data_IF_003668540934
#
_entry.id   IF_003668540934
#
_cell.length_a   1.000
_cell.length_b   1.000
_cell.length_c   1.000
_cell.angle_alpha   90.00
_cell.angle_beta   90.00
_cell.angle_gamma   90.00
#
_symmetry.space_group_name_H-M   'P 1'
#
loop_
_entity.id
_entity.type
_entity.pdbx_description
1 polymer ?
#
# COMPACT_ATOMS: atom_id res chain seq x y z
N UNK A 1 10.09 -0.99 9.05
CA UNK A 1 11.17 -1.38 10.30
C UNK A 1 12.45 -0.65 10.26
N UNK A 2 12.82 0.33 11.16
CA UNK A 2 14.13 0.99 10.84
C UNK A 2 15.54 -0.55 11.11
N UNK A 3 16.21 0.04 10.60
CA UNK A 3 17.61 -1.54 10.58
C UNK A 3 18.13 -0.74 12.21
N UNK A 4 18.35 -1.68 12.53
CA UNK A 4 18.67 -2.00 14.28
C UNK A 4 20.35 -0.87 14.19
N UNK A 5 20.82 -1.03 13.15
CA UNK A 5 22.41 -0.41 13.40
C UNK A 5 22.38 0.73 12.14
N UNK A 6 21.14 1.67 12.04
CA UNK A 6 20.77 2.87 11.15
C UNK A 6 22.15 3.69 11.59
N UNK A 7 22.88 4.18 10.49
CA UNK A 7 23.88 5.00 11.09
C UNK A 7 23.32 7.16 10.76
N UNK A 8 22.12 7.06 10.84
CA UNK A 8 21.53 8.72 10.92
C UNK A 8 19.89 8.35 11.12
N UNK A 9 19.77 7.93 12.48
CA UNK A 9 18.84 7.07 12.76
C UNK A 9 17.87 8.55 13.08
N UNK A 10 18.09 9.63 13.57
CA UNK A 10 17.59 10.95 13.81
C UNK A 10 16.64 11.34 12.26
N UNK A 11 17.52 10.96 11.28
CA UNK A 11 17.37 11.55 9.58
C UNK A 11 16.19 10.85 9.44
N UNK A 12 16.60 9.19 9.69
CA UNK A 12 15.43 8.51 9.53
C UNK A 12 14.32 8.23 10.18
N UNK A 13 13.88 8.71 11.74
CA UNK A 13 12.84 9.54 12.41
C UNK A 13 12.47 10.99 11.49
N UNK A 14 12.89 11.51 11.05
CA UNK A 14 12.46 12.56 10.31
C UNK A 14 12.08 12.17 8.86
N UNK A 15 12.59 11.32 8.59
CA UNK A 15 11.77 11.03 7.27
C UNK A 15 10.28 9.98 7.52
N UNK A 16 10.19 9.22 8.57
CA UNK A 16 9.07 8.66 8.69
C UNK A 16 8.17 10.11 9.09
N UNK A 17 8.19 10.72 9.76
CA UNK A 17 7.30 11.41 10.30
C UNK A 17 6.97 12.57 8.99
N UNK A 18 7.87 13.22 7.94
CA UNK A 18 7.79 13.13 6.82
C UNK A 18 6.83 12.76 6.15
N UNK A 19 6.83 11.20 5.44
CA UNK A 19 6.44 10.37 5.22
C UNK A 19 4.47 10.23 5.60
N UNK A 20 4.64 10.38 6.67
CA UNK A 20 3.22 10.10 7.63
C UNK A 20 2.26 11.60 7.34
N UNK A 21 3.22 12.65 6.62
CA UNK A 21 1.97 13.97 6.93
C UNK A 21 1.25 13.33 5.74
N UNK A 22 -0.13 14.26 5.61
CA UNK A 22 -1.27 14.23 5.05
C UNK A 22 -1.03 14.49 3.87
N UNK A 23 -0.22 15.34 3.36
CA UNK A 23 0.44 15.86 1.68
C UNK A 23 1.01 14.71 1.35
N UNK A 24 2.03 14.07 1.47
CA UNK A 24 2.64 12.96 1.31
C UNK A 24 1.87 11.73 0.95
N UNK A 25 0.80 11.48 1.88
CA UNK A 25 0.02 10.60 1.40
C UNK A 25 -0.95 10.99 0.17
N UNK A 26 -1.28 12.46 -0.04
CA UNK A 26 -2.26 13.32 -0.91
C UNK A 26 -0.91 13.05 -2.26
N UNK A 27 -0.30 13.31 -2.36
CA UNK A 27 0.73 12.86 -3.78
C UNK A 27 0.95 11.91 -3.69
N UNK A 28 0.99 10.78 -3.14
CA UNK A 28 0.95 9.40 -3.01
C UNK A 28 0.08 8.33 -4.10
N UNK A 29 -1.29 9.01 -3.26
CA UNK A 29 -3.03 8.65 -4.09
C UNK A 29 -3.06 9.37 -5.42
N UNK A 30 -2.79 9.95 -5.41
CA UNK A 30 -3.45 11.35 -6.40
C UNK A 30 -2.07 11.25 -7.82
N UNK A 31 -1.33 10.43 -7.68
CA UNK A 31 0.08 10.35 -8.28
C UNK A 31 0.35 8.67 -9.14
N UNK A 32 0.13 8.09 -7.85
CA UNK A 32 0.81 7.01 -8.22
C UNK A 32 -0.63 5.99 -7.96
N UNK A 33 -1.79 5.99 -7.49
CA UNK A 33 -3.16 5.22 -6.98
C UNK A 33 -3.00 4.61 -6.02
N UNK A 34 -1.70 5.05 -4.95
CA UNK A 34 -1.27 3.74 -4.15
C UNK A 34 -2.09 4.27 -2.61
N UNK A 35 -2.79 3.58 -2.25
CA UNK A 35 -3.80 4.00 -1.13
C UNK A 35 -2.70 4.69 0.26
N UNK A 36 -2.74 5.58 1.06
CA UNK A 36 -1.93 5.67 1.98
C UNK A 36 -2.36 5.24 3.30
N UNK A 37 -1.31 4.96 4.46
CA UNK A 37 -1.85 4.39 5.80
C UNK A 37 -2.42 5.78 6.49
N UNK A 38 -2.62 7.16 6.17
CA UNK A 38 -3.19 7.85 6.65
C UNK A 38 -4.74 8.20 6.02
N UNK A 39 -5.56 8.15 7.14
CA UNK A 39 -7.06 8.54 6.31
C UNK A 39 -7.30 9.93 6.46
N UNK A 40 -6.21 11.09 7.07
CA UNK A 40 -6.76 12.27 6.45
C UNK A 40 -6.26 13.15 5.32
N UNK A 41 -5.05 12.33 4.19
CA UNK A 41 -4.67 11.83 3.02
C UNK A 41 -5.46 11.82 2.16
N UNK A 42 -6.73 11.61 2.44
CA UNK A 42 -7.62 11.35 1.06
C UNK A 42 -8.98 12.64 1.25
N UNK A 43 -8.91 13.66 2.54
CA UNK A 43 -9.13 14.50 3.15
C UNK A 43 -9.43 15.51 1.39
N UNK A 44 -8.18 15.75 1.36
CA UNK A 44 -8.14 16.61 0.23
C UNK A 44 -8.05 16.18 -1.28
N UNK A 45 -8.69 14.43 -1.47
CA UNK A 45 -8.31 14.25 -2.69
C UNK A 45 -10.00 14.68 -3.64
N UNK A 46 -9.98 14.95 -4.84
CA UNK A 46 -11.13 15.55 -5.29
C UNK A 46 -11.85 14.05 -5.78
N UNK A 47 -13.20 13.72 -5.29
CA UNK A 47 -14.03 12.65 -5.75
C UNK A 47 -14.15 11.90 -6.64
N UNK A 48 -14.16 12.91 -7.58
CA UNK A 48 -13.46 12.41 -9.32
C UNK A 48 -12.33 11.81 -9.04
N UNK A 49 -10.90 12.13 -8.73
CA UNK A 49 -9.67 11.74 -9.00
C UNK A 49 -9.92 10.34 -8.21
N UNK A 50 -10.61 10.23 -7.27
CA UNK A 50 -11.04 8.85 -6.44
C UNK A 50 -11.43 7.84 -7.49
N UNK A 51 -12.45 7.81 -7.92
CA UNK A 51 -13.39 7.39 -8.78
C UNK A 51 -12.58 7.15 -9.89
N UNK A 52 -11.66 7.75 -10.69
CA UNK A 52 -10.87 7.63 -11.86
C UNK A 52 -9.97 6.15 -11.16
N UNK A 53 -9.35 6.25 -9.83
CA UNK A 53 -8.59 5.37 -9.59
C UNK A 53 -9.17 4.45 -8.48
N UNK A 54 -10.48 4.13 -8.20
CA UNK A 54 -11.20 3.02 -8.47
C UNK A 54 -11.23 2.91 -6.45
N UNK A 55 -10.81 3.99 -5.45
CA UNK A 55 -10.32 4.03 -4.37
C UNK A 55 -11.81 4.80 -3.63
N UNK A 56 -12.19 4.14 -2.54
CA UNK A 56 -13.19 5.06 -1.55
C UNK A 56 -12.66 6.07 -1.15
N UNK A 57 -13.43 7.34 -0.75
CA UNK A 57 -13.27 7.99 0.05
C UNK A 57 -12.96 7.92 1.25
N UNK A 58 -13.45 6.99 2.05
CA UNK A 58 -13.40 6.04 3.31
C UNK A 58 -12.20 4.81 3.14
N UNK A 59 -11.09 5.08 3.36
CA UNK A 59 -10.18 4.24 2.95
C UNK A 59 -10.15 2.59 4.04
N UNK A 60 -11.33 2.37 4.54
CA UNK A 60 -11.99 1.64 5.53
C UNK A 60 -12.72 0.18 5.18
N UNK A 61 -13.57 0.91 4.09
CA UNK A 61 -14.23 0.27 2.94
C UNK A 61 -13.57 -0.90 1.98
N UNK A 62 -12.05 0.02 1.68
CA UNK A 62 -11.55 -1.04 1.10
C UNK A 62 -10.85 -2.01 1.97
N UNK A 63 -10.12 -1.66 2.84
CA UNK A 63 -9.43 -2.61 3.74
C UNK A 63 -10.47 -3.66 4.70
N UNK A 64 -12.36 -3.36 5.24
CA UNK A 64 -12.57 -4.64 5.14
C UNK A 64 -13.23 -5.42 4.33
N UNK A 65 -13.31 -5.33 3.11
CA UNK A 65 -13.56 -5.90 1.92
C UNK A 65 -12.17 -6.95 0.99
N UNK A 66 -10.92 -6.10 1.73
CA UNK A 66 -9.94 -6.63 1.23
C UNK A 66 -9.08 -7.82 1.87
N UNK A 67 -8.62 -8.83 1.00
CA UNK A 67 -8.47 -10.23 1.66
C UNK A 67 -6.57 -9.94 1.71
N UNK A 68 -6.32 -10.06 3.22
CA UNK A 68 -5.22 -9.58 3.48
C UNK A 68 -4.23 -10.88 3.32
N UNK A 69 -3.20 -11.04 2.79
CA UNK A 69 -1.98 -12.00 2.49
C UNK A 69 -1.94 -13.02 3.76
N UNK A 70 -2.28 -14.04 3.74
CA UNK A 70 -2.35 -15.23 4.78
C UNK A 70 -0.86 -15.93 4.56
N UNK A 71 -0.66 -17.28 5.46
CA UNK A 71 0.46 -17.58 5.27
C UNK A 71 0.22 -18.78 4.37
N UNK A 72 1.13 -18.79 3.46
CA UNK A 72 0.52 -19.53 1.94
C UNK A 72 0.96 -20.91 2.14
N UNK A 73 -0.46 -21.68 2.40
CA UNK A 73 -0.79 -23.13 2.16
C UNK A 73 -0.24 -23.64 0.85
N UNK A 74 0.29 -24.91 1.26
CA UNK A 74 1.02 -25.69 0.13
C UNK A 74 1.99 -24.81 -0.81
N UNK A 75 2.34 -24.21 -0.39
CA UNK A 75 3.52 -23.06 -1.29
C UNK A 75 3.89 -24.13 -2.40
N UNK A 76 4.30 -24.86 -2.07
CA UNK A 76 5.55 -25.57 -3.27
C UNK A 76 4.45 -26.34 -4.26
N UNK A 77 3.55 -26.42 -4.23
CA UNK A 77 2.23 -27.10 -5.06
C UNK A 77 2.23 -26.11 -5.61
N UNK A 78 1.74 -24.91 -5.42
CA UNK A 78 1.18 -23.50 -5.85
C UNK A 78 1.97 -22.93 -7.00
N UNK A 79 3.47 -23.06 -6.67
CA UNK A 79 4.61 -22.78 -7.49
C UNK A 79 4.87 -23.67 -8.79
N UNK A 80 4.93 -25.16 -8.42
CA UNK A 80 4.35 -25.93 -9.47
C UNK A 80 3.14 -25.98 -10.37
N UNK A 81 2.08 -25.68 -9.86
CA UNK A 81 1.11 -25.16 -10.64
C UNK A 81 0.90 -23.85 -11.64
N UNK A 82 1.74 -22.84 -10.66
CA UNK A 82 2.03 -21.63 -11.85
C UNK A 82 3.21 -21.68 -12.49
N UNK A 83 3.85 -22.79 -12.33
CA UNK A 83 4.86 -22.84 -13.46
C UNK A 83 4.69 -23.69 -14.73
N UNK A 84 3.67 -24.51 -14.56
CA UNK A 84 2.90 -25.36 -15.53
C UNK A 84 2.29 -24.79 -16.37
N UNK A 85 1.14 -23.97 -15.74
CA UNK A 85 0.83 -22.58 -16.41
C UNK A 85 1.05 -21.94 -17.18
N UNK A 86 2.84 -21.32 -16.53
CA UNK A 86 3.16 -20.44 -17.63
C UNK A 86 3.93 -21.34 -18.81
N UNK A 87 4.11 -22.60 -18.80
CA UNK A 87 4.62 -23.37 -19.88
C UNK A 87 3.70 -23.63 -20.93
N UNK A 88 1.95 -23.31 -20.44
CA UNK A 88 1.19 -23.18 -21.94
C UNK A 88 0.41 -24.45 -21.53
N UNK A 89 0.51 -25.40 -20.20
CA UNK A 89 -0.08 -26.49 -19.81
C UNK A 89 -1.13 -26.44 -19.26
#
# INVERSE_FOLDING_TARGET
>A
MLMKDAPHEDKAYDLLDSMLSPESGEYLVSAYGIGHSNSASFDNISDDRLAELQLPKDPTELLNSGVMYCKFRYKDTVIERFETMKAGF
#
